data_IF_922953682892
#
_entry.id   IF_922953682892
#
_cell.length_a   1.000
_cell.length_b   1.000
_cell.length_c   1.000
_cell.angle_alpha   90.00
_cell.angle_beta   90.00
_cell.angle_gamma   90.00
#
_symmetry.space_group_name_H-M   'P 1'
#
loop_
_entity.id
_entity.type
_entity.pdbx_description
1 polymer ?
#
# COMPACT_ATOMS: atom_id res chain seq x y z
N UNK A 1 63.92 11.40 -15.87
CA UNK A 1 62.58 11.90 -14.89
C UNK A 1 62.21 13.46 -16.20
N UNK A 2 61.59 12.77 -16.71
CA UNK A 2 61.11 14.09 -17.46
C UNK A 2 59.72 14.33 -17.19
N UNK A 3 59.72 15.96 -17.22
CA UNK A 3 58.13 16.20 -16.50
C UNK A 3 58.00 17.01 -17.55
N UNK A 4 56.77 16.67 -18.34
CA UNK A 4 56.15 17.56 -19.34
C UNK A 4 55.19 18.42 -19.00
N UNK A 5 55.10 19.81 -19.29
CA UNK A 5 54.20 20.84 -18.98
C UNK A 5 53.65 21.46 -19.82
N UNK A 6 52.47 21.09 -20.56
CA UNK A 6 52.16 21.66 -21.63
C UNK A 6 51.59 23.34 -21.12
N UNK A 7 52.40 24.06 -21.73
CA UNK A 7 51.66 25.46 -21.65
C UNK A 7 50.76 26.12 -22.91
N UNK A 8 50.43 25.84 -23.60
CA UNK A 8 48.94 25.70 -24.07
C UNK A 8 48.19 24.57 -24.47
N UNK A 9 47.09 24.19 -24.03
CA UNK A 9 45.98 23.58 -24.72
C UNK A 9 45.01 23.00 -25.41
N UNK A 10 44.62 24.80 -25.48
CA UNK A 10 43.38 25.16 -26.79
C UNK A 10 42.11 25.15 -25.54
N UNK A 11 42.11 25.54 -24.14
CA UNK A 11 41.24 25.78 -23.10
C UNK A 11 40.93 24.39 -22.46
N UNK A 12 41.55 22.99 -23.15
CA UNK A 12 41.04 21.61 -22.82
C UNK A 12 41.36 21.17 -21.54
N UNK A 13 41.92 21.93 -20.72
CA UNK A 13 41.96 21.95 -19.11
C UNK A 13 40.63 22.65 -18.55
N UNK A 14 40.75 23.54 -19.16
CA UNK A 14 39.15 24.47 -18.40
C UNK A 14 37.85 23.75 -18.92
N UNK A 15 37.92 23.03 -19.85
CA UNK A 15 36.43 22.15 -20.58
C UNK A 15 36.43 20.80 -19.89
N UNK A 16 37.79 19.96 -19.50
CA UNK A 16 37.37 19.09 -18.49
C UNK A 16 37.59 19.91 -17.08
N UNK A 17 37.61 20.19 -16.91
CA UNK A 17 37.33 20.58 -14.87
C UNK A 17 35.59 21.03 -15.09
N UNK A 18 34.93 22.31 -16.14
CA UNK A 18 33.69 22.66 -16.08
C UNK A 18 32.96 21.26 -16.11
N UNK A 19 33.57 20.17 -17.24
CA UNK A 19 32.63 19.40 -17.38
C UNK A 19 32.57 18.35 -15.93
N UNK A 20 33.61 18.34 -15.18
CA UNK A 20 33.55 17.51 -13.75
C UNK A 20 32.64 18.17 -12.82
N UNK A 21 32.86 19.56 -12.61
CA UNK A 21 31.89 20.37 -11.53
C UNK A 21 30.71 19.86 -12.17
N UNK A 22 30.19 20.02 -13.75
CA UNK A 22 28.51 19.38 -14.09
C UNK A 22 28.45 18.39 -13.71
N UNK A 23 29.16 17.30 -13.82
CA UNK A 23 29.08 15.83 -13.89
C UNK A 23 28.92 15.91 -11.74
N UNK A 24 29.49 16.84 -10.92
CA UNK A 24 29.46 16.88 -9.51
C UNK A 24 28.16 17.42 -9.12
N UNK A 25 27.39 18.33 -9.56
CA UNK A 25 26.69 18.71 -9.46
C UNK A 25 25.28 18.44 -9.95
N UNK A 26 25.33 17.79 -11.29
CA UNK A 26 24.15 16.47 -11.08
C UNK A 26 24.05 14.73 -10.09
N UNK A 27 25.47 14.27 -9.96
CA UNK A 27 25.60 13.72 -8.81
C UNK A 27 24.51 14.09 -7.69
N UNK A 28 25.17 15.14 -7.19
CA UNK A 28 24.21 16.13 -6.57
C UNK A 28 22.51 16.30 -6.31
N UNK A 29 22.44 16.58 -7.56
CA UNK A 29 21.03 16.91 -7.73
C UNK A 29 19.97 15.48 -8.08
N UNK A 30 21.15 13.82 -8.64
CA UNK A 30 20.21 12.65 -8.61
C UNK A 30 20.28 12.59 -7.32
N UNK A 31 21.14 12.52 -5.98
CA UNK A 31 21.15 12.36 -4.75
C UNK A 31 19.92 13.01 -4.27
N UNK A 32 19.57 14.30 -3.96
CA UNK A 32 18.44 14.92 -4.08
C UNK A 32 16.94 14.40 -4.42
N UNK A 33 16.66 14.30 -5.76
CA UNK A 33 15.65 13.76 -6.64
C UNK A 33 15.79 12.44 -5.74
N UNK A 34 16.45 11.38 -5.23
CA UNK A 34 16.08 9.94 -5.26
C UNK A 34 15.94 9.64 -3.96
N UNK A 35 16.21 10.96 -2.86
CA UNK A 35 15.68 11.06 -1.96
C UNK A 35 14.39 11.80 -1.57
N UNK A 36 13.63 12.48 -2.02
CA UNK A 36 12.90 13.14 -2.65
C UNK A 36 11.35 11.48 -3.21
N UNK A 37 11.84 11.12 -3.91
CA UNK A 37 11.14 10.00 -5.01
C UNK A 37 10.99 8.90 -4.06
N UNK A 38 11.79 8.30 -2.93
CA UNK A 38 11.56 7.63 -2.03
C UNK A 38 10.94 8.09 -0.53
N UNK A 39 10.96 9.61 -0.05
CA UNK A 39 9.87 9.97 0.81
C UNK A 39 8.25 10.25 -0.14
N UNK A 40 8.65 10.48 -1.36
CA UNK A 40 7.20 10.13 -1.87
C UNK A 40 6.54 8.74 -2.10
N UNK A 41 7.61 7.72 -2.24
CA UNK A 41 6.87 6.53 -2.38
C UNK A 41 6.48 6.24 -1.34
N UNK A 42 7.16 6.43 0.10
CA UNK A 42 6.95 6.40 1.17
C UNK A 42 5.16 6.11 1.93
N UNK A 43 5.10 7.92 1.60
CA UNK A 43 3.70 8.24 1.74
C UNK A 43 3.03 7.96 0.79
N UNK A 44 2.95 7.55 -0.18
CA UNK A 44 1.94 7.09 -1.14
C UNK A 44 1.75 5.42 -0.52
N UNK A 45 2.48 4.70 -0.19
CA UNK A 45 2.39 3.26 0.35
C UNK A 45 1.61 3.54 1.66
N UNK A 46 2.34 4.51 2.16
CA UNK A 46 1.29 4.87 3.62
C UNK A 46 -0.30 5.12 3.46
N UNK A 47 -0.35 5.85 2.39
CA UNK A 47 -1.55 6.39 2.40
C UNK A 47 -3.03 5.11 1.95
N UNK A 48 -2.09 4.53 0.56
CA UNK A 48 -3.04 3.03 0.56
C UNK A 48 -2.77 2.47 1.25
N UNK A 49 -2.17 1.72 2.41
CA UNK A 49 -2.52 0.95 3.50
C UNK A 49 -3.67 1.70 4.56
N UNK A 50 -3.71 3.11 4.78
CA UNK A 50 -4.48 3.69 5.52
C UNK A 50 -5.81 3.83 4.59
N UNK A 51 -6.22 3.61 3.74
CA UNK A 51 -7.05 3.68 3.02
C UNK A 51 -7.93 2.09 2.71
N UNK A 52 -6.73 0.82 2.31
CA UNK A 52 -7.59 -0.28 2.98
C UNK A 52 -7.94 -0.41 4.28
N UNK A 53 -6.65 -0.11 5.58
CA UNK A 53 -7.45 -0.59 6.57
C UNK A 53 -9.45 0.23 6.79
N UNK A 54 -9.64 1.15 6.48
CA UNK A 54 -10.56 2.24 6.23
C UNK A 54 -11.65 1.19 5.63
N UNK A 55 -11.39 0.68 4.21
CA UNK A 55 -11.85 -0.07 3.95
C UNK A 55 -12.46 -1.51 4.61
N UNK A 56 -11.17 -2.39 5.45
CA UNK A 56 -11.40 -3.19 6.17
C UNK A 56 -12.90 -2.66 6.89
N UNK A 57 -12.71 -1.77 8.08
CA UNK A 57 -13.29 -1.46 9.03
C UNK A 57 -14.84 -1.48 8.68
N UNK A 58 -14.78 -0.61 7.27
CA UNK A 58 -16.51 -0.07 6.95
C UNK A 58 -17.01 -1.48 6.25
N UNK A 59 -16.06 -2.47 5.82
CA UNK A 59 -17.11 -3.64 5.82
C UNK A 59 -17.39 -4.11 7.01
N UNK A 60 -16.30 -4.34 8.01
CA UNK A 60 -16.95 -5.16 9.20
C UNK A 60 -18.70 -4.83 9.54
N UNK A 61 -18.69 -3.35 9.23
CA UNK A 61 -19.66 -2.59 9.84
C UNK A 61 -21.23 -3.37 8.91
N UNK A 62 -20.59 -3.09 7.34
CA UNK A 62 -21.65 -4.04 6.17
C UNK A 62 -21.62 -4.96 6.37
N UNK A 63 -20.97 -6.13 7.20
CA UNK A 63 -21.15 -7.23 7.56
C UNK A 63 -22.31 -7.37 8.85
N UNK A 64 -22.05 -6.71 9.95
CA UNK A 64 -23.28 -6.69 10.41
C UNK A 64 -24.55 -6.34 10.48
N UNK A 65 -24.69 -5.13 9.52
CA UNK A 65 -26.32 -4.75 8.57
C UNK A 65 -27.14 -5.82 7.43
N UNK A 66 -25.56 -6.84 6.90
CA UNK A 66 -26.53 -7.70 5.83
C UNK A 66 -26.69 -8.94 6.89
N UNK A 67 -26.09 -9.40 7.79
CA UNK A 67 -26.11 -10.23 9.22
C UNK A 67 -27.76 -10.11 9.85
N UNK A 68 -27.88 -9.08 10.30
CA UNK A 68 -29.29 -8.51 11.09
C UNK A 68 -30.62 -8.32 10.00
N UNK A 69 -29.85 -7.85 8.76
CA UNK A 69 -30.89 -8.13 7.02
C UNK A 69 -31.35 -9.45 7.23
N UNK A 70 -30.60 -10.18 6.88
CA UNK A 70 -30.55 -11.72 6.57
C UNK A 70 -31.83 -12.50 7.81
N UNK A 71 -31.73 -11.53 8.94
CA UNK A 71 -32.21 -12.06 10.19
C UNK A 71 -33.68 -11.74 9.87
N UNK A 72 -33.55 -10.40 9.88
CA UNK A 72 -35.24 -9.78 9.80
C UNK A 72 -35.79 -10.66 8.45
N UNK A 73 -35.31 -10.96 7.72
CA UNK A 73 -36.08 -11.67 6.11
C UNK A 73 -36.69 -13.09 6.38
N UNK A 74 -35.86 -13.57 7.49
CA UNK A 74 -36.12 -14.75 7.68
C UNK A 74 -37.18 -15.10 8.86
N UNK A 75 -37.08 -14.10 9.86
CA UNK A 75 -38.15 -13.95 11.04
C UNK A 75 -39.45 -13.56 10.25
N UNK A 76 -39.43 -12.86 9.19
CA UNK A 76 -40.63 -12.39 7.95
C UNK A 76 -41.22 -13.34 7.59
N UNK A 77 -40.66 -14.08 6.63
CA UNK A 77 -40.81 -15.39 6.39
C UNK A 77 -41.71 -16.11 6.82
N UNK A 78 -40.68 -16.72 8.53
CA UNK A 78 -41.24 -17.65 9.42
C UNK A 78 -42.79 -17.13 9.67
N UNK A 79 -42.84 -15.93 9.95
CA UNK A 79 -44.26 -15.21 10.23
C UNK A 79 -45.24 -15.56 8.79
N UNK A 80 -44.67 -15.61 7.49
CA UNK A 80 -45.73 -15.62 6.62
C UNK A 80 -45.48 -14.16 5.74
N UNK A 81 -45.31 -13.05 6.62
CA UNK A 81 -44.95 -11.81 6.21
C UNK A 81 -43.90 -11.66 4.97
N UNK A 82 -43.03 -12.63 4.69
CA UNK A 82 -42.38 -12.43 3.26
C UNK A 82 -41.91 -13.71 2.76
N UNK A 83 -41.28 -13.54 1.41
CA UNK A 83 -41.15 -14.86 0.55
C UNK A 83 -39.92 -15.46 0.73
N UNK A 84 -39.49 -16.85 0.34
CA UNK A 84 -38.70 -17.90 0.16
C UNK A 84 -37.37 -17.20 -0.48
N UNK A 85 -38.03 -16.38 -1.70
CA UNK A 85 -36.53 -15.73 -2.22
C UNK A 85 -36.21 -14.56 -1.65
N UNK A 86 -36.86 -13.31 -0.64
CA UNK A 86 -36.31 -12.77 -0.33
C UNK A 86 -35.22 -13.26 1.13
N UNK A 87 -35.53 -14.62 0.95
CA UNK A 87 -34.54 -15.11 2.34
C UNK A 87 -32.94 -15.07 1.72
N UNK A 88 -33.42 -16.13 0.49
CA UNK A 88 -32.08 -15.98 -0.59
C UNK A 88 -31.41 -15.07 -0.68
N UNK A 89 -32.20 -14.12 -1.26
CA UNK A 89 -30.93 -12.99 -1.62
C UNK A 89 -30.51 -12.26 -0.42
N UNK A 90 -31.04 -12.33 0.56
CA UNK A 90 -30.74 -11.71 2.06
C UNK A 90 -29.20 -12.56 2.15
N UNK A 91 -29.32 -13.95 2.01
CA UNK A 91 -28.21 -14.53 2.67
C UNK A 91 -27.19 -14.75 1.44
N UNK A 92 -27.31 -14.20 0.11
CA UNK A 92 -26.73 -14.26 -0.97
C UNK A 92 -26.10 -12.56 -0.27
N UNK A 93 -26.34 -11.76 -0.37
CA UNK A 93 -25.65 -9.95 0.45
C UNK A 93 -25.11 -10.45 1.02
N UNK A 94 -25.44 -11.21 2.55
CA UNK A 94 -24.57 -11.64 3.49
C UNK A 94 -23.58 -12.22 3.23
N UNK A 95 -23.39 -13.47 1.99
CA UNK A 95 -22.10 -13.94 1.52
C UNK A 95 -21.08 -13.57 0.80
N UNK A 96 -21.81 -12.30 0.02
CA UNK A 96 -21.07 -11.27 -0.80
C UNK A 96 -20.29 -10.56 -0.18
N UNK A 97 -20.60 -10.21 1.04
CA UNK A 97 -20.18 -9.19 2.01
C UNK A 97 -18.62 -9.79 2.35
N UNK A 98 -18.94 -11.08 3.30
CA UNK A 98 -17.92 -11.52 3.88
C UNK A 98 -17.06 -12.22 2.32
N UNK A 99 -17.25 -12.27 1.54
CA UNK A 99 -15.71 -12.49 0.33
C UNK A 99 -15.47 -11.02 -0.17
N UNK A 100 -16.17 -9.96 -0.06
CA UNK A 100 -15.39 -8.29 0.04
C UNK A 100 -14.55 -8.29 0.99
N UNK A 101 -14.33 -8.68 2.33
CA UNK A 101 -14.17 -8.42 3.41
C UNK A 101 -12.90 -9.07 3.41
N UNK A 102 -12.90 -10.72 3.02
CA UNK A 102 -12.03 -11.88 2.83
C UNK A 102 -10.66 -10.35 1.59
N UNK A 103 -11.73 -10.41 0.30
CA UNK A 103 -10.23 -9.64 -0.47
C UNK A 103 -9.70 -8.09 0.24
N UNK A 104 -10.78 -7.63 1.20
CA UNK A 104 -10.37 -6.74 1.88
C UNK A 104 -9.16 -6.46 2.81
N UNK A 105 -9.28 -7.78 3.29
CA UNK A 105 -8.19 -8.18 4.44
C UNK A 105 -7.30 -8.36 3.79
N UNK A 106 -7.23 -9.04 2.39
CA UNK A 106 -6.04 -9.78 1.64
C UNK A 106 -4.89 -8.23 0.83
N UNK A 107 -5.98 -7.60 0.46
CA UNK A 107 -5.53 -6.22 0.31
C UNK A 107 -4.50 -4.89 1.45
N UNK A 108 -5.53 -5.27 2.40
CA UNK A 108 -4.80 -4.23 3.48
C UNK A 108 -3.44 -5.21 3.46
N UNK A 109 -3.09 -6.66 3.83
CA UNK A 109 -1.91 -7.14 3.99
C UNK A 109 -0.66 -7.25 2.55
N UNK A 110 -1.41 -6.68 1.60
CA UNK A 110 -0.29 -6.21 -0.06
C UNK A 110 -0.09 -4.97 0.40
N UNK A 111 -1.29 -4.02 0.85
CA UNK A 111 -0.20 -2.34 1.31
C UNK A 111 0.16 -2.40 2.37
N UNK A 112 0.57 -3.36 3.34
CA UNK A 112 1.71 -3.39 4.36
C UNK A 112 2.54 -3.75 4.18
N UNK A 113 2.49 -4.80 3.15
CA UNK A 113 3.82 -5.22 2.73
C UNK A 113 4.61 -4.08 1.91
N UNK A 114 4.18 -3.71 0.98
CA UNK A 114 4.35 -2.69 -0.08
C UNK A 114 5.27 -1.23 0.63
N UNK A 115 4.20 -0.69 1.73
CA UNK A 115 4.63 -0.01 2.47
C UNK A 115 6.50 -0.56 3.30
N UNK A 116 6.30 -1.78 4.07
CA UNK A 116 7.50 -1.98 4.52
C UNK A 116 8.80 -2.39 3.84
N UNK A 117 8.54 -2.90 2.41
CA UNK A 117 9.44 -2.52 1.16
C UNK A 117 9.83 -1.19 1.42
N UNK A 118 9.11 -0.24 0.43
CA UNK A 118 9.35 1.12 0.44
C UNK A 118 10.14 1.61 1.56
N UNK A 119 10.08 1.11 2.92
CA UNK A 119 10.64 2.10 4.29
C UNK A 119 11.85 0.99 4.19
N UNK A 120 11.84 0.03 3.37
CA UNK A 120 13.55 -0.58 3.81
C UNK A 120 13.20 -2.06 5.49
N UNK A 121 11.71 -2.32 5.50
CA UNK A 121 11.49 -2.92 6.78
C UNK A 121 10.90 -4.13 6.65
N UNK A 122 11.00 -4.73 5.39
CA UNK A 122 10.44 -5.84 5.02
C UNK A 122 10.89 -7.21 5.55
N UNK A 123 11.61 -6.98 7.04
CA UNK A 123 11.85 -8.36 7.15
C UNK A 123 10.61 -7.98 8.84
N UNK A 124 10.03 -6.97 8.89
CA UNK A 124 9.01 -7.07 9.72
C UNK A 124 7.97 -8.08 9.41
N UNK A 125 7.55 -8.02 8.36
CA UNK A 125 6.15 -8.47 7.77
C UNK A 125 6.13 -9.67 8.68
N UNK A 126 6.61 -10.81 8.68
CA UNK A 126 6.18 -11.90 9.70
C UNK A 126 5.81 -11.60 11.04
N UNK A 127 6.56 -10.74 12.00
CA UNK A 127 6.15 -10.63 12.94
C UNK A 127 4.71 -9.99 13.37
N UNK A 128 4.63 -8.90 12.35
CA UNK A 128 3.43 -8.27 12.21
C UNK A 128 1.95 -8.99 11.97
N UNK A 129 2.61 -10.21 11.41
CA UNK A 129 1.68 -11.23 11.03
C UNK A 129 1.13 -11.94 11.83
N UNK A 130 1.78 -12.75 12.90
CA UNK A 130 2.20 -13.15 14.40
C UNK A 130 1.44 -13.10 15.15
N UNK A 131 1.63 -11.39 15.03
CA UNK A 131 0.81 -10.22 16.34
C UNK A 131 -0.50 -10.60 15.90
N UNK A 132 -1.22 -10.59 14.40
CA UNK A 132 -1.88 -9.89 14.23
C UNK A 132 -3.22 -11.77 14.52
N UNK A 133 -2.42 -12.69 14.25
CA UNK A 133 -2.79 -13.69 14.63
C UNK A 133 -3.32 -14.36 15.49
N UNK A 134 -2.53 -13.82 16.70
CA UNK A 134 -2.62 -14.28 18.14
C UNK A 134 -4.06 -13.06 18.54
N UNK A 135 -4.90 -12.26 18.06
CA UNK A 135 -5.83 -11.26 18.39
C UNK A 135 -7.49 -12.27 17.82
N UNK A 136 -7.00 -13.41 17.15
CA UNK A 136 -8.09 -13.97 16.18
C UNK A 136 -8.91 -14.71 17.15
N UNK A 137 -8.27 -15.38 18.40
CA UNK A 137 -9.31 -16.20 19.62
C UNK A 137 -9.73 -14.87 20.46
#
# INVERSE_FOLDING_TARGET
MGASLTLFDGFARRHRVAAAREREERVGALEARAARDIATLVEKRYRELVTARELVATLGTTRELAAENLRVRTRAFEEGMGTSLEVVDAQLAANRVELERALAGYEFVVALAELLEASGQSGRLPELLAAADVEVE
#
